data_IF_617132905708
#
_entry.id   IF_617132905708
#
_cell.length_a   1.000
_cell.length_b   1.000
_cell.length_c   1.000
_cell.angle_alpha   90.00
_cell.angle_beta   90.00
_cell.angle_gamma   90.00
#
_symmetry.space_group_name_H-M   'P 1'
#
loop_
_entity.id
_entity.type
_entity.pdbx_description
1 polymer ?
#
# COMPACT_ATOMS: atom_id res chain seq x y z
N UNK A 1 -33.55 44.24 39.10
CA UNK A 1 -32.69 43.86 38.38
C UNK A 1 -31.72 42.47 38.82
N UNK A 2 -31.71 41.54 38.48
CA UNK A 2 -31.41 40.60 39.12
C UNK A 2 -29.39 41.00 38.30
N UNK A 3 -28.50 40.78 39.30
CA UNK A 3 -27.24 40.41 38.93
C UNK A 3 -27.07 39.27 38.27
N UNK A 4 -26.37 39.42 37.10
CA UNK A 4 -25.99 37.96 36.91
C UNK A 4 -24.11 38.02 37.03
N UNK A 5 -24.39 36.97 38.00
CA UNK A 5 -23.48 36.33 38.55
C UNK A 5 -22.41 35.62 37.53
N UNK A 6 -21.24 36.96 37.60
CA UNK A 6 -20.12 36.60 36.29
C UNK A 6 -19.34 35.65 36.77
N UNK A 7 -19.27 34.85 38.11
CA UNK A 7 -18.49 33.90 38.56
C UNK A 7 -19.03 32.69 37.62
N UNK A 8 -20.29 32.25 37.65
CA UNK A 8 -21.29 31.46 36.84
C UNK A 8 -20.50 30.85 35.73
N UNK A 9 -20.66 32.83 34.95
CA UNK A 9 -19.80 32.17 33.43
C UNK A 9 -18.62 31.79 33.24
N UNK A 10 -17.56 32.21 33.76
CA UNK A 10 -16.08 31.95 34.22
C UNK A 10 -16.26 29.92 34.12
N UNK A 11 -16.87 29.33 35.11
CA UNK A 11 -16.74 27.81 35.24
C UNK A 11 -17.48 27.20 34.11
N UNK A 12 -18.34 27.82 32.90
CA UNK A 12 -19.05 27.00 32.02
C UNK A 12 -18.26 27.31 31.11
N UNK A 13 -17.04 28.40 30.44
CA UNK A 13 -16.49 28.71 29.67
C UNK A 13 -14.79 27.91 29.86
N UNK A 14 -14.74 27.22 30.95
CA UNK A 14 -14.13 26.93 31.46
C UNK A 14 -13.94 25.30 31.14
N UNK A 15 -15.46 24.70 31.59
CA UNK A 15 -15.74 23.34 31.01
C UNK A 15 -15.81 23.15 29.50
N UNK A 16 -16.33 23.92 29.10
CA UNK A 16 -16.35 24.00 27.43
C UNK A 16 -14.97 23.69 26.86
N UNK A 17 -14.20 24.27 27.61
CA UNK A 17 -12.87 24.78 26.52
C UNK A 17 -11.95 23.26 26.94
N UNK A 18 -12.14 22.79 28.67
CA UNK A 18 -11.11 21.52 28.61
C UNK A 18 -12.14 20.30 27.64
N UNK A 19 -13.77 20.58 27.71
CA UNK A 19 -14.19 19.17 26.83
C UNK A 19 -14.27 18.84 25.28
N UNK A 20 -13.70 20.32 24.74
CA UNK A 20 -13.11 20.57 23.04
C UNK A 20 -11.54 20.22 23.29
N UNK A 21 -10.99 20.47 24.07
CA UNK A 21 -9.41 19.76 24.44
C UNK A 21 -9.80 18.16 24.20
N UNK A 22 -10.04 17.85 24.93
CA UNK A 22 -10.06 16.20 25.03
C UNK A 22 -10.82 15.54 23.74
N UNK A 23 -11.89 16.33 23.02
CA UNK A 23 -12.19 15.52 21.76
C UNK A 23 -10.25 15.74 20.38
N UNK A 24 -10.17 16.55 20.56
CA UNK A 24 -8.95 16.90 19.85
C UNK A 24 -7.90 16.10 19.45
N UNK A 25 -7.54 15.27 21.06
CA UNK A 25 -6.39 14.82 21.18
C UNK A 25 -6.65 13.32 20.91
N UNK A 26 -8.27 12.68 21.34
CA UNK A 26 -8.16 11.30 20.54
C UNK A 26 -8.76 11.55 19.46
N UNK A 27 -8.30 12.01 18.70
CA UNK A 27 -8.49 11.74 17.30
C UNK A 27 -7.62 10.61 16.78
N UNK A 28 -7.73 9.68 15.92
CA UNK A 28 -6.89 8.56 15.39
C UNK A 28 -5.93 9.04 14.42
N UNK A 29 -4.74 9.43 14.54
CA UNK A 29 -4.10 9.56 13.79
C UNK A 29 -4.26 8.31 12.88
N UNK A 30 -4.41 8.36 11.56
CA UNK A 30 -4.73 7.57 10.87
C UNK A 30 -3.13 7.44 10.03
N UNK A 31 -2.10 6.09 10.60
CA UNK A 31 -0.78 6.76 10.12
C UNK A 31 -1.24 6.16 8.93
N UNK A 32 -0.14 6.38 7.51
CA UNK A 32 -0.20 6.33 6.52
C UNK A 32 0.43 4.80 6.04
N UNK A 33 0.96 3.71 7.43
CA UNK A 33 2.07 2.86 7.43
C UNK A 33 0.67 1.84 7.73
N UNK A 34 -0.73 1.95 7.64
CA UNK A 34 -1.92 1.23 7.84
C UNK A 34 -2.70 1.01 6.66
N UNK A 35 -2.39 2.30 4.96
CA UNK A 35 -2.80 1.46 4.05
C UNK A 35 -2.65 0.62 3.50
N UNK A 36 -1.92 -0.12 3.63
CA UNK A 36 -1.94 -1.32 3.21
C UNK A 36 -1.60 -2.58 4.36
N UNK A 37 -1.86 -3.87 3.92
CA UNK A 37 -1.50 -4.93 5.17
C UNK A 37 -0.14 -5.43 5.75
N UNK A 38 0.44 -5.85 6.40
CA UNK A 38 2.04 -6.07 6.10
C UNK A 38 2.26 -6.86 5.23
N UNK A 39 1.40 -8.11 4.56
CA UNK A 39 1.36 -9.58 3.65
C UNK A 39 0.31 -9.34 3.15
N UNK A 40 0.58 -9.79 2.11
CA UNK A 40 -0.32 -9.78 0.82
C UNK A 40 -1.77 -11.08 0.93
N UNK A 41 -2.74 -10.81 1.33
CA UNK A 41 -3.94 -11.51 1.91
C UNK A 41 -4.38 -12.19 0.59
N UNK A 42 -3.97 -12.36 -0.18
CA UNK A 42 -4.46 -13.46 -1.38
C UNK A 42 -2.87 -14.29 -1.56
N UNK A 43 -1.64 -14.54 -1.10
CA UNK A 43 -0.71 -15.01 -0.93
C UNK A 43 -0.96 -16.90 -0.29
N UNK A 44 -0.87 -17.59 -1.40
CA UNK A 44 -1.11 -18.56 -1.59
C UNK A 44 -2.59 -19.27 -2.09
N UNK A 45 -3.48 -18.32 -1.97
CA UNK A 45 -4.96 -18.59 -2.87
C UNK A 45 -4.34 -18.79 -4.25
N UNK A 46 -5.02 -20.09 -4.60
CA UNK A 46 -4.66 -20.67 -5.95
C UNK A 46 -5.49 -20.36 -7.04
N UNK A 47 -6.61 -19.44 -6.51
CA UNK A 47 -7.64 -19.01 -7.28
C UNK A 47 -6.56 -17.68 -8.33
N UNK A 48 -6.63 -16.43 -6.96
CA UNK A 48 -5.82 -15.48 -7.03
C UNK A 48 -4.55 -15.45 -7.77
N UNK A 49 -3.65 -16.54 -7.58
CA UNK A 49 -2.14 -16.66 -8.08
C UNK A 49 -2.18 -16.82 -9.63
N UNK A 50 -3.56 -17.84 -9.95
CA UNK A 50 -4.36 -18.42 -11.62
C UNK A 50 -4.70 -16.62 -12.25
N UNK A 51 -5.53 -15.94 -11.29
CA UNK A 51 -5.66 -14.46 -11.96
C UNK A 51 -4.23 -13.62 -12.09
N UNK A 52 -3.66 -13.49 -11.21
CA UNK A 52 -2.63 -12.68 -11.15
C UNK A 52 -1.25 -13.48 -12.27
N UNK A 53 -1.55 -14.36 -12.41
CA UNK A 53 -0.59 -14.82 -13.93
C UNK A 53 -0.90 -13.94 -15.00
N UNK A 54 -2.31 -14.35 -15.24
CA UNK A 54 -2.97 -14.03 -16.62
C UNK A 54 -2.48 -12.60 -16.76
N UNK A 55 -2.97 -11.69 -15.44
CA UNK A 55 -2.74 -10.07 -15.54
C UNK A 55 -1.01 -9.83 -15.75
N UNK A 56 0.06 -10.80 -15.02
CA UNK A 56 1.00 -10.20 -15.00
C UNK A 56 1.38 -10.78 -16.66
N UNK A 57 1.55 -11.46 -17.05
CA UNK A 57 1.82 -11.49 -18.62
C UNK A 57 0.47 -10.82 -19.67
N UNK A 58 -0.19 -9.76 -19.17
CA UNK A 58 -0.66 -9.16 -20.04
C UNK A 58 -0.42 -7.91 -20.06
N UNK A 59 0.37 -7.26 -18.53
CA UNK A 59 0.53 -6.32 -18.01
C UNK A 59 2.36 -5.88 -17.92
N UNK A 60 2.56 -7.01 -17.61
CA UNK A 60 4.02 -7.01 -16.49
C UNK A 60 5.10 -7.69 -17.31
N UNK A 61 5.13 -8.60 -18.16
CA UNK A 61 6.20 -9.09 -18.79
C UNK A 61 6.90 -8.79 -19.85
N UNK A 62 6.71 -7.75 -20.32
CA UNK A 62 7.15 -6.64 -21.36
C UNK A 62 7.96 -6.29 -20.68
N UNK A 63 8.52 -6.14 -19.65
CA UNK A 63 9.43 -5.46 -19.06
C UNK A 63 10.06 -6.45 -18.26
N UNK A 64 9.76 -7.22 -17.13
CA UNK A 64 9.61 -7.51 -15.94
C UNK A 64 10.14 -9.35 -16.55
N UNK A 65 10.19 -9.97 -17.42
CA UNK A 65 9.88 -10.94 -18.25
C UNK A 65 9.45 -12.47 -17.75
N UNK A 66 9.37 -13.62 -18.87
CA UNK A 66 8.14 -14.55 -18.18
C UNK A 66 8.50 -14.93 -16.96
N UNK A 67 9.62 -14.91 -16.49
CA UNK A 67 9.79 -15.20 -14.96
C UNK A 67 9.87 -14.22 -14.17
N UNK A 68 9.92 -13.28 -14.17
CA UNK A 68 9.84 -12.01 -13.29
C UNK A 68 11.51 -11.59 -13.30
N UNK A 69 12.26 -12.05 -14.14
CA UNK A 69 13.65 -12.10 -13.56
C UNK A 69 14.74 -11.02 -14.36
N UNK A 70 13.37 -9.91 -14.34
CA UNK A 70 13.78 -8.35 -15.27
C UNK A 70 14.24 -8.31 -16.70
N UNK A 71 14.05 -9.30 -17.45
CA UNK A 71 14.58 -9.57 -18.64
C UNK A 71 13.39 -9.89 -19.67
N UNK A 72 12.55 -8.59 -20.28
CA UNK A 72 11.70 -8.32 -20.37
C UNK A 72 11.64 -8.51 -22.39
N UNK A 73 11.20 -8.37 -23.04
CA UNK A 73 10.81 -8.65 -24.61
C UNK A 73 11.97 -7.72 -25.14
N UNK A 74 11.78 -8.49 -25.94
CA UNK A 74 13.08 -7.27 -27.07
C UNK A 74 14.18 -6.31 -26.21
N UNK A 75 14.48 -6.96 -25.46
CA UNK A 75 15.88 -6.67 -24.61
C UNK A 75 15.34 -5.58 -23.49
N UNK A 76 14.04 -4.93 -23.40
CA UNK A 76 13.59 -4.03 -22.28
C UNK A 76 14.15 -4.57 -20.64
N UNK A 77 14.63 -3.65 -20.03
CA UNK A 77 14.84 -4.11 -18.50
C UNK A 77 14.21 -3.38 -17.88
N UNK A 78 13.09 -4.80 -16.67
CA UNK A 78 12.83 -4.17 -15.35
C UNK A 78 13.88 -4.72 -14.23
N UNK A 79 13.07 -4.40 -13.52
CA UNK A 79 13.77 -4.93 -12.13
C UNK A 79 13.36 -6.54 -12.24
N UNK A 80 14.33 -7.35 -11.16
CA UNK A 80 14.06 -8.84 -11.31
C UNK A 80 13.18 -8.83 -9.79
N UNK A 81 11.84 -9.33 -10.15
CA UNK A 81 11.16 -9.02 -8.92
C UNK A 81 11.21 -10.65 -8.10
N UNK A 82 11.82 -11.86 -8.82
CA UNK A 82 11.96 -13.06 -8.00
C UNK A 82 13.04 -12.66 -6.97
N UNK A 83 13.61 -11.55 -6.79
CA UNK A 83 14.55 -10.76 -5.16
C UNK A 83 13.56 -10.46 -4.84
N UNK A 84 12.46 -9.54 -5.34
CA UNK A 84 11.71 -8.87 -4.59
C UNK A 84 12.02 -8.49 -2.92
N UNK A 85 12.37 -7.66 -2.66
CA UNK A 85 13.09 -7.62 -0.61
C UNK A 85 12.55 -6.73 -0.12
N UNK A 86 11.56 -5.75 -0.20
CA UNK A 86 10.65 -4.64 0.05
C UNK A 86 9.61 -5.49 0.46
N UNK A 87 8.70 -4.49 1.51
CA UNK A 87 7.53 -5.58 1.54
C UNK A 87 6.16 -5.49 0.77
N UNK A 88 4.84 -5.69 1.46
CA UNK A 88 4.02 -5.95 0.15
C UNK A 88 3.25 -4.44 0.00
N UNK A 89 3.51 -3.98 1.05
CA UNK A 89 3.11 -2.61 1.18
C UNK A 89 3.56 -1.71 0.40
N UNK A 90 4.95 -1.93 0.10
CA UNK A 90 5.63 -1.30 -0.67
C UNK A 90 5.75 -1.84 -2.25
N UNK A 91 5.53 -3.20 -2.60
CA UNK A 91 5.35 -3.65 -3.86
C UNK A 91 3.53 -3.10 -4.14
N UNK A 92 2.75 -2.54 -3.49
CA UNK A 92 1.26 -2.19 -3.63
C UNK A 92 1.34 -0.48 -3.94
N UNK A 93 2.26 0.28 -3.30
CA UNK A 93 2.64 1.36 -3.69
C UNK A 93 3.35 1.49 -4.83
N UNK A 94 4.16 0.49 -5.29
CA UNK A 94 5.30 0.97 -6.45
C UNK A 94 4.26 0.72 -7.63
N UNK A 95 2.99 -0.29 -7.75
CA UNK A 95 2.28 -0.95 -8.70
C UNK A 95 1.33 0.28 -8.87
N UNK A 96 1.15 0.80 -7.74
CA UNK A 96 -0.21 1.91 -8.00
C UNK A 96 0.56 2.87 -8.43
N UNK A 97 1.54 4.32 -8.12
CA UNK A 97 2.32 4.99 -8.55
C UNK A 97 3.15 5.05 -9.29
N UNK A 98 3.54 3.87 -9.90
CA UNK A 98 4.47 3.48 -10.84
C UNK A 98 6.21 4.00 -10.58
N UNK A 99 6.81 3.58 -10.93
CA UNK A 99 8.45 4.42 -10.76
C UNK A 99 8.64 4.90 -12.09
N UNK A 100 8.16 6.45 -12.48
CA UNK A 100 8.53 7.35 -13.73
C UNK A 100 9.89 6.91 -13.58
N UNK A 101 10.66 7.58 -12.88
CA UNK A 101 12.03 7.71 -13.14
C UNK A 101 12.95 6.42 -13.20
N UNK A 102 12.55 5.14 -12.99
CA UNK A 102 12.79 4.23 -13.97
C UNK A 102 11.73 3.52 -15.13
N UNK A 103 11.30 4.04 -15.66
CA UNK A 103 10.29 4.33 -16.70
C UNK A 103 9.33 3.04 -16.55
N UNK A 104 8.65 2.96 -15.28
CA UNK A 104 7.63 1.67 -15.09
C UNK A 104 6.67 2.62 -14.84
N UNK A 105 5.44 2.59 -15.93
CA UNK A 105 4.33 3.36 -15.65
C UNK A 105 3.07 2.93 -14.28
N UNK A 106 2.47 4.23 -13.73
CA UNK A 106 1.67 3.65 -12.86
C UNK A 106 0.39 2.67 -13.15
N UNK A 107 -0.12 1.88 -12.48
CA UNK A 107 -1.20 0.90 -12.76
C UNK A 107 -2.49 1.09 -12.00
N UNK A 108 -2.28 1.83 -11.06
CA UNK A 108 -3.63 2.85 -10.49
C UNK A 108 -4.49 3.24 -11.77
N UNK A 109 -5.54 3.07 -11.24
CA UNK A 109 -6.53 3.68 -12.49
C UNK A 109 -6.94 2.58 -13.33
N UNK A 110 -5.74 1.66 -14.19
CA UNK A 110 -5.67 0.38 -15.23
C UNK A 110 -6.38 -1.04 -14.64
N UNK A 111 -5.76 -0.82 -13.40
CA UNK A 111 -6.07 -1.85 -11.86
C UNK A 111 -6.53 -2.09 -11.36
N UNK A 112 -7.08 -2.54 -10.61
CA UNK A 112 -7.91 -2.64 -9.09
C UNK A 112 -6.98 -2.99 -8.62
N UNK A 113 -6.72 -3.18 -6.47
CA UNK A 113 -5.99 -3.45 -5.80
C UNK A 113 -6.21 -4.83 -5.67
N UNK A 114 -7.58 -5.51 -5.78
CA UNK A 114 -7.56 -6.85 -6.07
C UNK A 114 -6.80 -7.79 -7.06
N UNK A 115 -6.63 -7.12 -8.40
CA UNK A 115 -5.81 -7.30 -9.04
C UNK A 115 -4.58 -7.30 -8.87
N UNK A 116 -3.93 -5.93 -8.66
CA UNK A 116 -2.76 -6.07 -7.85
C UNK A 116 -2.55 -6.83 -6.80
N UNK A 117 -3.36 -7.42 -5.91
CA UNK A 117 -2.80 -8.24 -4.73
C UNK A 117 -2.72 -9.33 -5.84
N UNK A 118 -3.16 -10.20 -6.28
CA UNK A 118 -3.51 -11.26 -6.90
C UNK A 118 -2.15 -11.04 -8.07
N UNK A 119 -1.88 -10.12 -8.84
CA UNK A 119 -0.22 -10.16 -9.51
C UNK A 119 0.66 -10.18 -8.13
N UNK A 120 0.64 -9.74 -7.58
CA UNK A 120 1.18 -10.49 -6.10
C UNK A 120 1.60 -11.66 -5.38
N UNK A 121 0.31 -11.74 -5.40
CA UNK A 121 0.43 -13.76 -4.78
C UNK A 121 1.08 -14.40 -6.21
N UNK A 122 1.02 -14.04 -7.63
CA UNK A 122 1.67 -14.56 -8.42
C UNK A 122 2.63 -14.60 -8.28
N UNK A 123 3.51 -13.07 -7.98
CA UNK A 123 4.82 -13.05 -8.10
C UNK A 123 5.87 -13.67 -6.75
N UNK A 124 4.72 -13.48 -5.79
CA UNK A 124 5.36 -14.66 -4.21
C UNK A 124 5.96 -16.18 -4.55
N UNK A 125 5.21 -16.78 -5.77
CA UNK A 125 5.35 -17.88 -5.82
C UNK A 125 6.63 -18.30 -6.70
N UNK A 126 6.97 -17.37 -7.29
CA UNK A 126 8.45 -17.17 -8.12
C UNK A 126 9.32 -16.22 -7.12
N UNK A 127 9.42 -16.17 -5.72
CA UNK A 127 10.20 -15.27 -5.16
C UNK A 127 11.38 -16.27 -4.92
N UNK A 128 13.10 -15.80 -4.84
CA UNK A 128 13.70 -16.87 -4.29
C UNK A 128 13.85 -16.42 -3.15
N UNK A 129 14.89 -17.38 -2.09
CA UNK A 129 15.03 -17.34 -0.86
C UNK A 129 15.57 -16.03 -0.51
N UNK A 130 15.84 -14.70 -1.18
CA UNK A 130 16.35 -13.78 -0.92
C UNK A 130 15.44 -12.47 -0.83
N UNK A 131 14.06 -12.62 -1.37
CA UNK A 131 12.88 -11.94 -1.58
C UNK A 131 12.33 -11.95 -0.12
N UNK A 132 11.89 -10.61 0.32
CA UNK A 132 10.92 -10.60 1.84
C UNK A 132 9.71 -10.65 1.34
N UNK A 133 8.36 -10.06 0.96
CA UNK A 133 7.36 -9.57 1.17
C UNK A 133 6.50 -9.25 1.87
N UNK A 134 7.43 -8.74 3.32
CA UNK A 134 6.90 -8.88 4.68
C UNK A 134 7.19 -7.28 5.34
N UNK A 135 6.48 -7.04 5.78
CA UNK A 135 6.77 -5.93 6.97
C UNK A 135 6.31 -4.48 7.08
N UNK A 136 6.84 -3.57 7.59
CA UNK A 136 6.57 -2.08 7.16
C UNK A 136 6.33 -1.67 5.69
N UNK A 137 5.63 -0.85 5.36
CA UNK A 137 6.11 -0.01 4.24
C UNK A 137 6.99 1.14 4.42
N UNK A 138 7.62 1.33 3.78
CA UNK A 138 8.98 2.51 4.31
C UNK A 138 9.07 2.99 2.47
N UNK A 139 8.05 3.08 1.43
CA UNK A 139 7.77 4.14 0.69
C UNK A 139 6.84 5.21 0.86
N UNK A 140 5.81 5.14 2.17
CA UNK A 140 4.47 6.11 2.42
C UNK A 140 5.42 7.20 3.14
#
# INVERSE_FOLDING_TARGET
MKYFDLRQFSFFVAFLAISAAFLITNWPIAHAEDAYPRSNPLAGDETAIGKGAKLYFKWCVACHGRHAEGVGVRFTKGADLTIFWRSYCDYMVIALNGRTDKNMPPWGGVLDEEELSSIGAYLQTLAKESANWKGRCTLL
#
